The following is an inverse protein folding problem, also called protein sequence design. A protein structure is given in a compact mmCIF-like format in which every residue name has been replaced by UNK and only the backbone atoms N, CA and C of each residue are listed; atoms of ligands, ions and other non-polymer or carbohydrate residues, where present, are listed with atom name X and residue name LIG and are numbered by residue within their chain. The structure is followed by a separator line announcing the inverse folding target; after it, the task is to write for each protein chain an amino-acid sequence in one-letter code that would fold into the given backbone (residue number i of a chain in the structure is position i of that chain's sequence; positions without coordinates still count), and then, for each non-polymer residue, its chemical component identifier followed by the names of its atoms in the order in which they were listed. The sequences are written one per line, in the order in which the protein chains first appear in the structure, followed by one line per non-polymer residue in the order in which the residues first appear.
data_IF_183574462748
#
_entry.id   IF_183574462748
#
_cell.length_a   1.000
_cell.length_b   1.000
_cell.length_c   1.000
_cell.angle_alpha   90.00
_cell.angle_beta   90.00
_cell.angle_gamma   90.00
#
_symmetry.space_group_name_H-M   'P 1'
#
loop_
_entity.id
_entity.type
_entity.pdbx_description
1 polymer ?
#
# COMPACT_ATOMS: atom_id res chain seq x y z
N UNK A 1 7.88 2.60 9.63
CA UNK A 1 6.77 3.62 10.43
C UNK A 1 6.98 3.44 11.80
N UNK A 2 6.81 2.59 12.85
CA UNK A 2 7.04 2.58 14.22
C UNK A 2 8.67 3.53 14.78
N UNK A 3 9.08 3.64 14.23
CA UNK A 3 10.54 4.91 14.59
C UNK A 3 9.72 6.22 13.83
N UNK A 4 9.22 6.27 13.23
CA UNK A 4 8.91 7.97 12.96
C UNK A 4 8.16 8.73 14.39
N UNK A 5 8.50 9.69 15.23
CA UNK A 5 7.92 10.01 16.28
C UNK A 5 6.47 10.81 16.09
N UNK A 6 6.35 11.47 14.79
CA UNK A 6 5.32 12.08 14.02
C UNK A 6 4.11 10.62 13.78
N UNK A 7 4.23 9.68 13.73
CA UNK A 7 3.09 8.63 13.68
C UNK A 7 2.63 7.79 14.97
N UNK A 8 1.72 7.79 15.23
CA UNK A 8 0.96 6.46 16.27
C UNK A 8 0.53 5.67 15.66
N UNK A 9 1.41 4.28 15.95
CA UNK A 9 1.01 3.44 14.78
C UNK A 9 0.27 2.10 15.43
N UNK A 10 -1.11 2.00 15.04
CA UNK A 10 -1.81 0.70 15.61
C UNK A 10 -1.66 -0.10 14.51
N UNK A 11 -1.18 -1.37 14.75
CA UNK A 11 -1.06 -1.84 13.89
C UNK A 11 -1.37 -3.51 14.17
N UNK A 12 -2.42 -4.59 13.06
CA UNK A 12 -2.88 -5.71 13.44
C UNK A 12 -2.28 -6.34 12.60
N UNK A 13 -1.94 -7.72 12.88
CA UNK A 13 -1.50 -8.70 12.05
C UNK A 13 -2.07 -10.29 12.17
N UNK A 14 -3.01 -10.57 10.93
CA UNK A 14 -3.37 -11.68 10.33
C UNK A 14 -2.61 -12.56 10.49
N UNK A 15 -2.15 -13.87 11.39
CA UNK A 15 -1.34 -14.71 11.33
C UNK A 15 -1.54 -15.88 10.51
N UNK A 16 -2.88 -16.56 10.20
CA UNK A 16 -3.27 -17.30 9.72
C UNK A 16 -4.08 -17.07 8.14
N UNK A 17 -3.53 -18.01 7.68
CA UNK A 17 -4.55 -18.67 6.26
C UNK A 17 -5.36 -19.42 6.66
N UNK A 18 -6.93 -19.09 5.76
CA UNK A 18 -8.00 -20.31 6.03
C UNK A 18 -7.46 -21.19 5.19
N UNK A 19 -6.79 -22.49 6.35
CA UNK A 19 -6.81 -23.65 5.34
C UNK A 19 -5.55 -24.37 6.28
N UNK A 20 -4.57 -23.60 7.08
CA UNK A 20 -3.87 -24.13 7.68
C UNK A 20 -4.38 -24.96 8.91
N UNK A 21 -4.63 -26.34 8.36
CA UNK A 21 -5.12 -26.91 9.86
C UNK A 21 -3.76 -27.06 10.95
N UNK A 22 -4.04 -26.12 11.90
CA UNK A 22 -3.31 -25.90 12.99
C UNK A 22 -3.69 -27.28 14.23
N UNK A 23 -2.90 -27.97 14.38
CA UNK A 23 -2.93 -29.51 15.26
C UNK A 23 -2.83 -28.73 17.06
N UNK A 24 -2.93 -27.60 16.85
CA UNK A 24 -2.90 -27.06 18.35
C UNK A 24 -4.69 -26.99 18.97
N UNK A 25 -4.30 -27.29 20.37
CA UNK A 25 -5.45 -27.39 20.93
C UNK A 25 -6.24 -26.07 20.89
N UNK A 26 -7.66 -25.70 21.23
CA UNK A 26 -8.42 -24.60 21.02
C UNK A 26 -8.44 -24.17 22.20
N UNK A 27 -8.07 -24.76 22.91
CA UNK A 27 -7.83 -24.08 24.40
C UNK A 27 -6.51 -23.09 24.88
N UNK A 28 -5.14 -23.57 23.72
CA UNK A 28 -4.31 -22.97 23.92
C UNK A 28 -4.12 -21.72 23.05
N UNK A 29 -5.18 -21.42 22.02
CA UNK A 29 -5.22 -20.36 21.22
C UNK A 29 -6.42 -19.35 21.21
N UNK A 30 -5.71 -18.67 22.69
CA UNK A 30 -6.58 -17.12 22.84
C UNK A 30 -7.07 -16.35 21.08
N UNK A 31 -7.99 -16.41 20.42
CA UNK A 31 -7.74 -15.80 19.27
C UNK A 31 -8.77 -14.95 20.08
N UNK A 32 -7.82 -13.38 20.43
CA UNK A 32 -8.71 -12.11 20.26
C UNK A 32 -9.18 -12.07 18.94
N UNK A 33 -10.58 -11.71 18.63
CA UNK A 33 -10.99 -11.20 17.20
C UNK A 33 -10.80 -10.11 16.98
N UNK A 34 -10.92 -10.02 15.76
CA UNK A 34 -10.13 -8.93 14.62
C UNK A 34 -11.16 -7.86 15.45
N UNK A 35 -10.87 -6.33 15.99
CA UNK A 35 -11.94 -5.96 16.43
C UNK A 35 -12.18 -4.91 15.90
N UNK A 36 -13.25 -5.38 14.56
CA UNK A 36 -13.47 -4.46 13.52
C UNK A 36 -14.29 -3.55 13.27
N UNK A 37 -15.73 -3.56 14.65
CA UNK A 37 -16.53 -3.36 15.06
C UNK A 37 -15.82 -1.41 15.45
N UNK A 38 -15.07 -1.95 16.65
CA UNK A 38 -14.20 -0.92 17.18
C UNK A 38 -13.46 -0.10 16.22
N UNK A 39 -12.34 -0.18 15.47
CA UNK A 39 -11.58 -0.07 14.38
C UNK A 39 -12.97 1.00 13.00
N UNK A 40 -13.75 0.40 12.66
CA UNK A 40 -14.48 0.55 11.40
C UNK A 40 -16.02 1.44 11.91
N UNK A 41 -16.37 1.10 12.91
CA UNK A 41 -17.44 1.79 13.22
C UNK A 41 -17.23 2.92 14.30
N UNK A 42 -16.86 2.76 15.39
CA UNK A 42 -16.11 3.96 16.65
C UNK A 42 -15.30 4.41 16.17
N UNK A 43 -14.11 4.08 16.06
CA UNK A 43 -12.92 5.05 16.28
C UNK A 43 -12.54 5.24 14.78
N UNK A 44 -13.32 4.91 13.48
CA UNK A 44 -12.69 5.34 12.25
C UNK A 44 -12.23 6.60 12.03
N UNK A 45 -13.02 7.92 12.10
CA UNK A 45 -12.68 8.83 12.16
C UNK A 45 -11.45 9.58 12.71
N UNK A 46 -11.08 8.76 13.65
CA UNK A 46 -9.60 9.34 15.07
C UNK A 46 -8.73 8.99 14.19
N UNK A 47 -8.24 8.48 12.89
CA UNK A 47 -7.19 7.75 12.50
C UNK A 47 -7.11 9.25 11.11
N UNK A 48 -5.63 9.46 11.19
CA UNK A 48 -5.76 9.67 9.90
C UNK A 48 -5.35 9.00 8.53
N UNK A 49 -5.04 8.23 8.42
CA UNK A 49 -4.84 7.26 7.62
C UNK A 49 -4.92 5.54 7.59
N UNK A 50 -5.30 5.13 7.38
CA UNK A 50 -5.93 3.41 6.65
C UNK A 50 -4.87 2.67 5.63
N UNK A 51 -4.19 2.14 6.16
CA UNK A 51 -3.23 1.16 5.53
C UNK A 51 -3.72 -0.55 5.60
N UNK A 52 -4.02 -0.94 4.55
CA UNK A 52 -3.91 -2.16 4.24
C UNK A 52 -2.79 -2.97 3.33
N UNK A 53 -1.86 -4.12 3.85
CA UNK A 53 -1.21 -4.41 3.31
C UNK A 53 -0.99 -6.01 3.31
N UNK A 54 -0.91 -6.55 1.92
CA UNK A 54 -1.15 -7.79 1.37
C UNK A 54 -2.47 -8.67 2.55
N UNK A 55 -3.47 -8.05 2.50
CA UNK A 55 -4.23 -8.52 3.45
C UNK A 55 -5.83 -8.70 2.44
N UNK A 56 -6.55 -9.57 2.50
CA UNK A 56 -7.90 -10.24 2.26
C UNK A 56 -8.95 -9.53 3.16
N UNK A 57 -10.01 -8.81 3.40
CA UNK A 57 -10.65 -8.69 4.03
C UNK A 57 -11.66 -9.65 4.42
N UNK A 58 -12.32 -10.70 4.32
CA UNK A 58 -13.03 -11.32 4.30
C UNK A 58 -12.20 -12.57 4.80
N UNK A 59 -12.55 -13.59 5.88
CA UNK A 59 -13.76 -13.51 6.58
C UNK A 59 -13.17 -12.81 7.92
N UNK A 60 -12.67 -11.56 8.09
CA UNK A 60 -11.65 -10.93 8.95
C UNK A 60 -12.68 -9.52 9.11
N UNK A 61 -12.81 -9.11 7.55
CA UNK A 61 -14.02 -7.65 7.67
C UNK A 61 -14.82 -7.84 7.58
N UNK A 62 -16.57 -7.55 7.75
CA UNK A 62 -17.78 -7.40 7.01
C UNK A 62 -17.80 -6.65 6.14
N UNK A 63 -18.11 -7.19 4.45
CA UNK A 63 -18.74 -5.89 3.81
C UNK A 63 -18.99 -4.63 4.20
N UNK A 64 -19.79 -4.72 5.13
CA UNK A 64 -20.23 -3.26 5.42
C UNK A 64 -19.05 -1.95 6.15
N UNK A 65 -18.12 -2.67 6.25
CA UNK A 65 -16.74 -1.67 6.76
C UNK A 65 -16.14 -0.99 6.01
N UNK A 66 -15.99 -1.81 4.70
CA UNK A 66 -15.59 -1.55 3.49
C UNK A 66 -16.63 -0.37 2.89
N UNK A 67 -17.67 0.08 3.30
CA UNK A 67 -18.16 1.08 2.89
C UNK A 67 -17.99 2.52 3.91
N UNK A 68 -17.67 1.85 4.96
CA UNK A 68 -17.60 2.72 5.84
C UNK A 68 -16.21 3.44 5.67
N UNK A 69 -14.92 2.71 5.31
CA UNK A 69 -14.21 3.26 4.99
C UNK A 69 -14.17 4.22 3.61
N UNK A 70 -14.79 3.83 2.86
CA UNK A 70 -15.23 4.61 1.60
C UNK A 70 -15.62 5.86 2.15
N UNK A 71 -16.82 5.92 2.89
CA UNK A 71 -17.13 7.44 3.42
C UNK A 71 -16.06 8.32 3.91
N UNK A 72 -15.63 7.21 4.82
CA UNK A 72 -13.87 8.05 5.75
C UNK A 72 -13.46 8.77 5.03
N UNK A 73 -12.84 8.29 3.74
CA UNK A 73 -11.67 8.49 2.43
C UNK A 73 -12.53 9.73 2.22
N UNK A 74 -13.85 9.51 1.57
CA UNK A 74 -14.67 10.73 0.95
C UNK A 74 -14.89 11.82 1.84
N UNK A 75 -14.61 11.88 2.72
CA UNK A 75 -14.88 12.48 4.13
C UNK A 75 -13.44 13.27 4.03
N UNK A 76 -12.46 12.66 3.80
CA UNK A 76 -11.18 13.64 4.19
C UNK A 76 -9.98 12.85 4.81
N UNK A 77 -10.38 11.65 5.08
CA UNK A 77 -9.40 10.49 5.04
C UNK A 77 -8.44 9.84 4.26
N UNK A 78 -7.13 9.57 4.61
CA UNK A 78 -6.49 8.73 3.74
C UNK A 78 -6.28 7.35 3.54
N UNK A 79 -6.28 6.41 2.64
CA UNK A 79 -6.16 5.11 2.23
C UNK A 79 -5.42 4.77 1.56
N UNK A 80 -4.06 3.74 2.43
CA UNK A 80 -3.13 3.24 1.07
C UNK A 80 -3.46 1.92 1.20
N UNK A 81 -3.02 0.82 -0.02
CA UNK A 81 -3.02 -0.68 0.09
C UNK A 81 -1.48 -0.46 -0.64
N UNK A 82 -0.97 -1.78 -0.16
CA UNK A 82 -0.26 -2.16 -0.65
C UNK A 82 -0.12 -3.52 -0.69
N UNK A 83 0.23 -4.19 -1.91
CA UNK A 83 0.22 -5.20 -2.86
C UNK A 83 0.37 -6.60 -2.11
N UNK A 84 0.49 -7.70 -2.58
CA UNK A 84 0.93 -9.02 -2.50
C UNK A 84 -0.13 -9.51 -3.08
N UNK A 85 -0.15 -11.16 -3.12
CA UNK A 85 -1.23 -12.33 -3.56
C UNK A 85 -2.49 -12.44 -2.71
N UNK A 86 -2.85 -11.37 -1.31
CA UNK A 86 -3.71 -11.07 -1.00
C UNK A 86 -4.26 -9.68 -1.18
N UNK A 87 -4.09 -9.01 -1.92
CA UNK A 87 -4.04 -7.76 -2.30
C UNK A 87 -5.19 -7.60 -3.37
N UNK A 88 -5.73 -6.61 -3.75
CA UNK A 88 -6.89 -5.96 -5.26
C UNK A 88 -7.66 -7.31 -5.62
N UNK A 89 -7.43 -8.18 -6.65
CA UNK A 89 -8.56 -8.77 -6.51
C UNK A 89 -8.46 -9.98 -6.13
N UNK A 90 -7.05 -10.32 -5.77
CA UNK A 90 -6.40 -11.39 -5.02
C UNK A 90 -6.71 -11.56 -3.55
N UNK A 91 -7.11 -10.34 -2.93
CA UNK A 91 -7.70 -10.14 -1.75
C UNK A 91 -9.64 -10.11 -1.96
N UNK A 92 -10.11 -10.04 -3.15
CA UNK A 92 -11.70 -9.99 -3.45
C UNK A 92 -12.26 -8.51 -3.20
N UNK A 93 -11.25 -7.60 -3.70
CA UNK A 93 -11.82 -6.30 -3.43
C UNK A 93 -12.51 -5.86 -4.78
N UNK A 94 -12.41 -6.86 -5.77
CA UNK A 94 -13.39 -6.46 -6.60
C UNK A 94 -14.53 -6.16 -6.46
N UNK A 95 -15.26 -5.14 -6.90
CA UNK A 95 -16.53 -4.23 -7.58
C UNK A 95 -16.94 -4.03 -5.62
N UNK A 96 -16.35 -3.80 -5.08
CA UNK A 96 -16.42 -2.93 -3.89
C UNK A 96 -16.00 -2.36 -3.15
N UNK A 97 -16.62 -1.19 -2.21
CA UNK A 97 -16.01 0.34 -1.89
C UNK A 97 -14.47 0.55 -1.53
N UNK A 98 -13.69 -0.66 -1.41
CA UNK A 98 -12.07 -0.35 -1.68
C UNK A 98 -12.04 0.09 -3.04
N UNK A 99 -12.32 -1.00 -4.46
CA UNK A 99 -11.71 -0.99 -5.67
C UNK A 99 -12.36 1.12 -5.59
N UNK A 100 -13.31 1.21 -5.37
CA UNK A 100 -13.84 2.64 -6.18
C UNK A 100 -13.43 3.92 -4.95
N UNK A 101 -12.47 3.71 -3.72
CA UNK A 101 -11.40 4.87 -3.87
C UNK A 101 -10.51 4.72 -4.06
N UNK A 102 -9.80 3.53 -4.48
CA UNK A 102 -8.53 3.07 -5.33
C UNK A 102 -8.45 4.14 -6.20
N UNK A 103 -7.33 4.71 -6.88
CA UNK A 103 -7.25 5.38 -8.08
C UNK A 103 -6.30 4.48 -9.30
N UNK A 104 -7.26 3.40 -9.29
CA UNK A 104 -7.16 2.25 -10.18
C UNK A 104 -8.58 1.29 -10.16
N UNK A 105 -8.99 0.67 -11.42
CA UNK A 105 -9.64 0.02 -11.72
C UNK A 105 -9.21 -1.51 -11.91
N UNK A 106 -9.44 -2.30 -11.56
CA UNK A 106 -9.16 -4.03 -11.76
C UNK A 106 -9.68 -4.56 -12.73
N UNK A 107 -8.70 -5.45 -13.87
CA UNK A 107 -8.85 -5.68 -15.01
C UNK A 107 -9.11 -6.73 -14.57
N UNK A 108 -10.08 -7.78 -14.87
CA UNK A 108 -10.24 -9.48 -14.30
C UNK A 108 -8.61 -10.03 -15.59
N UNK A 109 -7.98 -10.58 -14.73
CA UNK A 109 -6.67 -11.26 -15.24
C UNK A 109 -6.66 -12.29 -14.37
N UNK A 110 -6.32 -13.91 -15.08
CA UNK A 110 -5.98 -15.32 -13.92
C UNK A 110 -5.02 -15.28 -13.22
N UNK A 111 -4.06 -14.57 -13.11
CA UNK A 111 -2.85 -14.27 -12.17
C UNK A 111 -2.60 -12.93 -12.06
N UNK A 112 -3.27 -11.92 -10.78
CA UNK A 112 -3.28 -10.75 -10.60
C UNK A 112 -2.03 -10.25 -10.06
N UNK A 113 -1.38 -11.91 -9.23
CA UNK A 113 -0.21 -11.28 -8.81
C UNK A 113 1.29 -12.17 -9.26
N UNK A 114 2.00 -11.99 -9.63
CA UNK A 114 3.40 -12.73 -10.26
C UNK A 114 4.13 -12.42 -8.89
N UNK A 115 5.09 -13.49 -8.57
CA UNK A 115 6.19 -13.55 -8.22
C UNK A 115 7.36 -13.50 -9.32
N UNK A 116 7.94 -11.91 -10.01
CA UNK A 116 9.01 -11.60 -10.60
C UNK A 116 9.86 -10.79 -10.07
N UNK A 117 11.39 -10.85 -10.30
CA UNK A 117 12.11 -9.95 -9.97
C UNK A 117 12.45 -8.67 -10.83
N UNK A 118 11.63 -7.34 -10.56
CA UNK A 118 12.22 -6.56 -11.20
C UNK A 118 12.49 -5.02 -11.02
N UNK A 119 13.05 -4.17 -11.66
CA UNK A 119 13.32 -3.35 -11.40
C UNK A 119 12.02 -1.80 -11.77
N UNK A 120 11.72 -1.12 -10.39
CA UNK A 120 11.21 0.23 -10.19
C UNK A 120 11.94 1.45 -10.88
N UNK A 121 10.35 2.04 -11.68
CA UNK A 121 11.32 3.30 -12.44
C UNK A 121 10.16 4.16 -12.13
N UNK A 122 11.30 5.32 -12.47
CA UNK A 122 10.02 7.08 -12.23
C UNK A 122 9.34 6.88 -13.49
N UNK A 123 8.25 7.74 -13.60
CA UNK A 123 7.51 7.99 -14.36
C UNK A 123 7.97 10.04 -14.50
N UNK A 124 8.59 9.71 -15.66
CA UNK A 124 9.15 11.35 -15.84
C UNK A 124 8.54 12.18 -15.75
N UNK A 125 7.22 12.10 -15.76
CA UNK A 125 6.14 13.43 -15.82
C UNK A 125 5.83 13.75 -14.55
N UNK A 126 5.54 12.83 -13.22
CA UNK A 126 5.62 13.14 -11.96
C UNK A 126 6.81 13.40 -11.54
N UNK A 127 7.91 13.01 -11.83
CA UNK A 127 9.52 12.66 -10.85
C UNK A 127 9.70 13.76 -10.43
N UNK A 128 9.02 14.96 -10.36
CA UNK A 128 9.29 15.84 -9.16
C UNK A 128 7.80 15.87 -7.61
N UNK A 129 7.35 14.97 -8.05
CA UNK A 129 6.50 14.49 -6.60
C UNK A 129 7.02 14.48 -5.59
N UNK A 130 6.16 15.05 -4.69
CA UNK A 130 6.92 15.08 -3.21
C UNK A 130 7.18 13.49 -2.58
N UNK A 131 6.38 12.67 -2.77
CA UNK A 131 6.56 11.52 -2.62
C UNK A 131 7.79 10.75 -2.64
N UNK A 132 8.32 11.11 -4.53
CA UNK A 132 9.50 10.23 -4.98
C UNK A 132 10.88 11.50 -4.74
N UNK A 133 10.62 12.22 -3.79
CA UNK A 133 12.12 13.34 -3.21
C UNK A 133 12.61 12.09 -2.50
N UNK A 134 13.63 11.39 -2.75
CA UNK A 134 14.22 11.03 -1.57
C UNK A 134 15.89 11.80 -1.50
N UNK A 135 16.36 12.19 -2.18
CA UNK A 135 17.09 13.84 -2.63
C UNK A 135 16.67 15.05 -2.87
N UNK A 136 17.38 15.94 -2.72
CA UNK A 136 17.44 17.59 -2.81
C UNK A 136 17.63 17.44 -4.28
N UNK A 137 18.55 17.32 -4.70
CA UNK A 137 19.31 17.85 -6.10
C UNK A 137 18.27 16.70 -7.33
N UNK A 138 17.79 17.26 -8.29
CA UNK A 138 17.45 16.21 -9.29
C UNK A 138 17.91 15.04 -9.74
N UNK A 139 19.14 15.77 -10.42
CA UNK A 139 20.08 14.45 -11.06
C UNK A 139 20.79 13.22 -9.96
N UNK A 140 20.91 13.93 -8.56
CA UNK A 140 21.07 12.84 -7.76
C UNK A 140 19.70 11.78 -7.16
N UNK A 141 18.66 12.92 -6.85
CA UNK A 141 17.74 11.55 -6.76
C UNK A 141 17.64 10.95 -8.11
N UNK A 142 17.85 11.07 -8.99
CA UNK A 142 17.54 10.08 -10.23
C UNK A 142 18.35 9.16 -10.10
N UNK A 143 19.64 9.40 -9.98
CA UNK A 143 20.86 8.05 -9.61
C UNK A 143 20.40 7.34 -8.51
N UNK A 144 19.82 7.90 -7.49
CA UNK A 144 19.68 6.89 -6.12
C UNK A 144 18.35 5.92 -6.51
N UNK A 145 17.28 6.57 -7.68
CA UNK A 145 15.81 5.89 -8.00
C UNK A 145 16.64 4.65 -8.57
N UNK A 146 17.55 4.85 -10.11
CA UNK A 146 18.41 3.73 -10.37
C UNK A 146 18.93 2.81 -9.43
N UNK A 147 19.47 3.38 -8.14
CA UNK A 147 20.41 2.06 -7.88
C UNK A 147 19.87 1.54 -6.70
N UNK A 148 18.31 1.83 -6.62
CA UNK A 148 17.62 1.48 -5.64
C UNK A 148 17.62 -0.41 -6.05
N UNK A 149 17.71 -1.52 -5.14
CA UNK A 149 17.98 -2.59 -5.92
C UNK A 149 16.39 -3.47 -6.41
N UNK A 150 16.39 -4.23 -6.86
CA UNK A 150 15.28 -4.41 -7.63
C UNK A 150 14.37 -5.40 -6.34
N UNK A 151 13.39 -5.19 -6.66
CA UNK A 151 11.85 -5.57 -5.92
C UNK A 151 11.50 -7.15 -6.38
N UNK A 152 10.59 -7.54 -5.80
CA UNK A 152 10.39 -8.82 -6.08
C UNK A 152 8.49 -9.01 -5.50
N UNK A 153 7.80 -10.00 -6.69
CA UNK A 153 6.15 -9.91 -6.49
C UNK A 153 5.79 -8.66 -7.11
N UNK A 154 4.88 -8.70 -7.73
CA UNK A 154 4.10 -7.49 -8.63
C UNK A 154 2.80 -7.79 -8.76
N UNK A 155 1.28 -6.70 -8.30
CA UNK A 155 0.47 -6.74 -8.93
C UNK A 155 0.23 -6.83 -10.03
N UNK A 156 -1.13 -7.06 -10.88
CA UNK A 156 -1.06 -6.87 -12.40
C UNK A 156 -2.44 -6.55 -12.41
N UNK A 157 -2.81 -6.16 -13.76
CA UNK A 157 -4.46 -6.18 -13.93
C UNK A 157 -4.62 -4.49 -13.23
N UNK A 158 -3.91 -3.60 -12.73
CA UNK A 158 -4.12 -2.66 -11.80
C UNK A 158 -4.21 -1.24 -13.10
N UNK A 159 -5.17 -0.79 -13.62
CA UNK A 159 -5.71 -0.19 -14.00
C UNK A 159 -5.92 0.98 -14.05
N UNK A 160 -4.92 2.18 -14.05
CA UNK A 160 -4.80 3.53 -13.73
C UNK A 160 -6.46 4.23 -14.40
N UNK A 161 -6.90 4.83 -12.87
CA UNK A 161 -7.67 5.81 -13.72
C UNK A 161 -7.53 7.70 -14.48
N UNK A 162 -8.49 7.99 -15.11
CA UNK A 162 -7.78 8.82 -15.88
C UNK A 162 -6.88 10.27 -14.85
N UNK A 163 -7.81 10.64 -13.97
CA UNK A 163 -7.21 11.37 -12.66
C UNK A 163 -6.08 10.60 -11.86
N UNK A 164 -5.58 10.06 -11.90
CA UNK A 164 -4.18 9.03 -11.02
C UNK A 164 -3.20 9.17 -11.79
N UNK A 165 -2.62 9.50 -10.88
CA UNK A 165 -0.93 9.75 -11.24
C UNK A 165 -0.06 8.76 -10.36
N UNK A 166 0.61 7.60 -11.69
CA UNK A 166 1.32 6.62 -11.83
C UNK A 166 2.89 7.60 -11.37
N UNK A 167 3.07 7.46 -10.59
CA UNK A 167 4.73 8.02 -10.43
C UNK A 167 5.63 7.24 -10.21
N UNK A 168 5.36 5.61 -9.82
CA UNK A 168 6.41 4.80 -10.47
C UNK A 168 5.62 3.56 -11.08
N UNK A 169 6.51 2.38 -11.84
CA UNK A 169 6.22 1.86 -12.36
C UNK A 169 7.04 1.00 -12.92
N UNK A 170 6.63 -0.64 -13.66
CA UNK A 170 7.79 -1.78 -13.76
C UNK A 170 8.91 -1.40 -14.89
N UNK A 171 9.95 -1.48 -15.49
CA UNK A 171 11.13 -0.79 -15.86
C UNK A 171 10.50 -1.76 -17.26
N UNK A 172 9.76 -2.50 -17.64
CA UNK A 172 9.84 -3.47 -18.80
C UNK A 172 8.39 -2.99 -19.49
N UNK A 173 8.06 -1.35 -19.60
CA UNK A 173 6.90 -1.42 -20.52
C UNK A 173 5.77 -0.96 -19.31
N UNK A 174 4.57 -0.78 -20.16
CA UNK A 174 3.48 0.05 -19.39
C UNK A 174 2.31 -0.67 -18.78
N UNK A 175 2.46 -1.98 -18.57
CA UNK A 175 1.78 -3.19 -18.42
C UNK A 175 1.38 -2.78 -16.42
N UNK A 176 2.45 -2.51 -15.73
CA UNK A 176 1.91 -2.71 -14.51
C UNK A 176 2.37 -1.28 -13.82
N UNK A 177 1.87 -0.34 -13.49
CA UNK A 177 1.80 0.70 -12.15
C UNK A 177 2.51 0.16 -11.38
N UNK A 178 2.80 0.90 -10.31
CA UNK A 178 3.42 0.49 -9.33
C UNK A 178 3.13 1.38 -7.84
N UNK A 179 3.83 2.48 -8.11
CA UNK A 179 2.87 3.29 -6.83
C UNK A 179 1.97 4.33 -7.61
N UNK A 180 0.39 4.34 -7.31
CA UNK A 180 -0.45 5.06 -7.92
C UNK A 180 -0.83 6.16 -6.94
N UNK A 181 -0.94 7.21 -7.08
CA UNK A 181 -1.80 8.64 -6.42
C UNK A 181 -2.69 9.09 -6.91
N UNK A 182 -4.20 9.16 -6.47
CA UNK A 182 -5.12 9.98 -6.30
C UNK A 182 -6.00 10.70 -5.12
N UNK A 183 -7.14 11.10 -5.56
CA UNK A 183 -8.13 11.68 -4.57
C UNK A 183 -9.22 11.02 -4.77
N UNK A 184 -9.87 10.48 -3.62
CA UNK A 184 -11.53 9.99 -3.90
C UNK A 184 -12.09 11.10 -2.53
N UNK A 185 -13.34 11.81 -2.96
CA UNK A 185 -14.04 12.83 -2.60
C UNK A 185 -13.09 14.12 -1.81
N UNK A 186 -12.32 14.28 -0.68
CA UNK A 186 -11.57 14.94 0.00
C UNK A 186 -10.80 14.33 0.37
N UNK A 187 -10.42 12.70 0.38
CA UNK A 187 -9.12 12.40 1.24
C UNK A 187 -8.43 11.98 -0.13
N UNK A 188 -7.34 11.63 0.65
CA UNK A 188 -6.15 11.04 -0.86
C UNK A 188 -6.00 9.77 -0.48
N UNK A 189 -5.89 9.06 -1.52
CA UNK A 189 -5.75 7.67 -1.77
C UNK A 189 -4.29 7.20 -2.57
N UNK A 190 -3.91 6.14 -2.68
CA UNK A 190 -3.03 5.16 -3.03
C UNK A 190 -2.79 3.86 -2.81
N UNK A 191 -2.37 3.64 -4.21
CA UNK A 191 -1.61 2.01 -3.98
C UNK A 191 -0.12 1.76 -3.72
N UNK A 192 0.65 1.07 -3.75
CA UNK A 192 2.04 0.19 -3.75
C UNK A 192 1.54 -1.24 -4.60
N UNK A 193 1.58 -1.99 -5.76
CA UNK A 193 1.22 -2.70 -6.26
C UNK A 193 2.64 -4.09 -5.73
N UNK A 194 3.37 -3.73 -4.86
CA UNK A 194 4.08 -4.63 -4.37
C UNK A 194 3.90 -4.78 -2.57
N UNK A 195 4.04 -5.53 -1.76
CA UNK A 195 4.49 -5.89 -0.50
C UNK A 195 6.61 -5.60 0.07
N UNK A 196 7.18 -5.94 -1.24
CA UNK A 196 8.63 -6.41 -1.28
C UNK A 196 9.22 -4.93 -0.95
N UNK A 197 8.98 -4.10 -0.91
CA UNK A 197 9.57 -2.52 -0.50
C UNK A 197 10.77 -2.44 0.57
N UNK A 198 10.57 -3.52 1.52
CA UNK A 198 11.46 -3.94 2.51
C UNK A 198 12.87 -4.28 2.03
N UNK A 199 12.89 -4.58 1.10
CA UNK A 199 14.43 -5.08 0.13
C UNK A 199 15.48 -3.83 0.22
N UNK A 200 14.83 -3.15 0.17
CA UNK A 200 15.56 -1.47 0.10
C UNK A 200 16.22 -1.25 1.23
N UNK A 201 15.40 -1.56 2.61
CA UNK A 201 16.20 -1.53 3.54
C UNK A 201 17.39 -2.62 3.84
N UNK A 202 17.04 -3.69 3.75
CA UNK A 202 17.96 -5.05 4.26
C UNK A 202 19.57 -5.36 3.17
N UNK A 203 19.21 -5.07 1.59
CA UNK A 203 20.19 -5.74 0.59
C UNK A 203 21.11 -3.92 0.91
N UNK A 204 20.41 -2.58 1.02
CA UNK A 204 21.52 -1.47 0.99
C UNK A 204 22.01 -1.97 2.39
N UNK A 205 21.42 -2.06 3.37
CA UNK A 205 22.48 -2.67 4.84
C UNK A 205 23.11 -3.69 4.71
N UNK A 206 22.83 -4.29 4.03
CA UNK A 206 24.07 -5.68 3.77
C UNK A 206 24.79 -5.33 3.27
N UNK A 207 25.09 -4.37 2.28
CA UNK A 207 25.82 -4.15 1.00
C UNK A 207 26.93 -3.07 1.57
N UNK A 208 26.97 -2.35 2.81
CA UNK A 208 26.89 -1.58 3.45
C UNK A 208 26.11 -0.26 3.13
N UNK A 209 25.46 -0.12 2.75
CA UNK A 209 24.43 1.27 2.72
C UNK A 209 23.42 1.41 3.57
N UNK A 210 22.66 2.35 3.94
CA UNK A 210 21.59 2.81 5.05
C UNK A 210 20.21 2.80 4.48
N UNK A 211 19.46 2.53 5.23
CA UNK A 211 18.20 2.59 5.24
C UNK A 211 17.07 3.40 4.83
N UNK A 212 18.39 4.78 4.89
CA UNK A 212 17.72 5.84 5.01
C UNK A 212 16.80 6.50 3.69
N UNK A 213 16.93 5.48 2.64
CA UNK A 213 16.13 6.05 1.19
C UNK A 213 14.74 5.34 1.45
N UNK A 214 14.53 4.43 2.24
CA UNK A 214 13.38 3.01 2.36
C UNK A 214 12.88 4.16 3.49
N UNK A 215 13.13 4.76 4.84
CA UNK A 215 12.58 5.69 5.79
C UNK A 215 12.11 7.30 5.05
N UNK A 216 13.06 7.28 4.42
CA UNK A 216 12.28 8.71 3.82
C UNK A 216 11.47 8.45 2.53
N UNK A 217 11.63 7.33 1.76
CA UNK A 217 10.08 7.04 1.40
C UNK A 217 9.11 6.33 1.46
N UNK A 218 9.40 6.20 3.28
CA UNK A 218 7.65 5.86 3.08
C UNK A 218 7.57 7.44 4.61
N UNK A 219 8.42 8.17 4.93
CA UNK A 219 7.91 9.12 5.76
C UNK A 219 7.06 10.26 4.11
N UNK A 220 8.04 10.70 3.01
CA UNK A 220 7.34 11.05 2.18
C UNK A 220 5.76 10.46 1.56
N UNK A 221 5.33 9.23 1.37
CA UNK A 221 3.97 8.60 1.80
C UNK A 221 3.48 8.75 2.44
N UNK A 222 3.29 8.74 3.70
CA UNK A 222 2.45 9.31 5.22
C UNK A 222 2.32 10.80 4.79
N UNK A 223 3.41 11.67 4.76
CA UNK A 223 2.96 13.08 4.98
C UNK A 223 2.78 13.88 4.04
N UNK A 224 2.34 12.78 2.64
CA UNK A 224 1.77 13.36 1.33
C UNK A 224 0.31 12.97 1.68
N UNK A 225 -0.29 11.64 2.51
CA UNK A 225 -1.55 11.07 2.27
C UNK A 225 -2.49 11.65 3.40
N UNK A 226 -1.19 12.37 4.19
CA UNK A 226 -2.38 13.12 5.76
C UNK A 226 -1.92 14.63 5.51
N UNK A 227 -1.47 15.21 4.18
CA UNK A 227 -1.52 16.54 4.41
C UNK A 227 -2.99 17.05 3.98
N UNK A 228 -3.07 18.30 4.70
CA UNK A 228 -4.39 18.54 4.59
C UNK A 228 -4.52 19.31 2.88
N UNK A 229 -5.88 18.91 2.35
CA UNK A 229 -6.02 19.46 0.87
C UNK A 229 -5.75 20.84 0.72
N UNK A 230 -5.08 21.40 -0.18
CA UNK A 230 -5.15 23.03 -0.82
C UNK A 230 -5.78 23.24 -1.25
#
# INVERSE_FOLDING_TARGET
LAHNPKVDLLSFFILRNMGDDVEAPTTELSLIPFPSNLLFDDYLSSFDLIIFQNFRYDPFIDKKYLGNIRKYVQNGGAFLMIGGDLSFQGGGYSRTPIEEILPVHFEEINRPFVDEAFQAVLNQEFSRHPILRLEKELDRNQEVWRSLPPLQGINKGLIPDKNAHVLVQHAKGSAAPLLVVGAFGKGRTALLGTDSMWNWNFRNVGSGGSGRYFQRFWSNVIDWLIAEPE
#
